data_IF_719614804515
#
_entry.id   IF_719614804515
#
_cell.length_a   1.000
_cell.length_b   1.000
_cell.length_c   1.000
_cell.angle_alpha   90.00
_cell.angle_beta   90.00
_cell.angle_gamma   90.00
#
_symmetry.space_group_name_H-M   'P 1'
#
loop_
_entity.id
_entity.type
_entity.pdbx_description
1 polymer ?
#
# COMPACT_ATOMS: atom_id res chain seq x y z
N UNK A 1 21.51 -4.59 14.62
CA UNK A 1 21.34 -4.57 13.44
C UNK A 1 22.15 -3.52 12.47
N UNK A 2 22.27 -4.77 11.36
CA UNK A 2 23.10 -3.77 10.03
C UNK A 2 22.77 -2.77 9.53
N UNK A 3 23.25 -1.53 8.59
CA UNK A 3 22.77 -0.73 8.11
C UNK A 3 21.76 -0.83 7.27
N UNK A 4 21.79 -2.18 6.42
CA UNK A 4 21.12 -2.48 5.34
C UNK A 4 19.61 -2.92 6.10
N UNK A 5 19.74 -3.69 7.01
CA UNK A 5 18.55 -3.99 7.44
C UNK A 5 17.70 -2.96 8.23
N UNK A 6 18.29 -1.94 8.87
CA UNK A 6 17.85 -0.67 9.19
C UNK A 6 16.90 -0.01 7.59
N UNK A 7 17.55 0.34 6.89
CA UNK A 7 16.88 0.77 5.96
C UNK A 7 16.00 0.09 4.78
N UNK A 8 15.84 -1.29 4.83
CA UNK A 8 15.18 -2.25 4.68
C UNK A 8 13.76 -2.06 5.44
N UNK A 9 13.81 -2.04 6.65
CA UNK A 9 12.99 -1.65 7.89
C UNK A 9 12.27 -0.24 7.52
N UNK A 10 12.84 0.81 7.46
CA UNK A 10 12.51 2.00 6.86
C UNK A 10 11.77 2.12 5.47
N UNK A 11 12.32 1.58 4.73
CA UNK A 11 11.57 1.11 3.59
C UNK A 11 10.18 0.99 3.25
N UNK A 12 10.01 -0.80 4.62
CA UNK A 12 8.64 -1.01 4.28
C UNK A 12 7.80 0.35 5.16
N UNK A 13 8.43 0.67 6.26
CA UNK A 13 7.50 1.66 7.54
C UNK A 13 6.94 3.10 6.45
N UNK A 14 7.94 3.54 5.35
CA UNK A 14 7.36 4.70 4.65
C UNK A 14 6.52 4.27 3.64
N UNK A 15 6.88 2.51 2.70
CA UNK A 15 5.45 2.27 1.94
C UNK A 15 4.65 2.21 2.77
N UNK A 16 4.37 1.59 3.95
CA UNK A 16 2.46 1.73 4.32
C UNK A 16 2.10 2.76 4.98
N UNK A 17 3.47 3.53 4.94
CA UNK A 17 2.71 5.19 5.44
C UNK A 17 1.82 5.88 4.53
N UNK A 18 2.94 5.73 3.25
CA UNK A 18 2.47 6.55 1.91
C UNK A 18 1.16 5.75 1.27
N UNK A 19 1.20 4.41 1.76
CA UNK A 19 0.01 3.56 1.01
C UNK A 19 -1.38 4.03 2.01
N UNK A 20 -1.05 4.33 3.27
CA UNK A 20 -2.14 4.31 4.41
C UNK A 20 -2.81 6.54 4.19
N UNK A 21 -1.70 7.41 3.78
CA UNK A 21 -1.96 8.80 3.62
C UNK A 21 -2.87 8.34 2.23
N UNK A 22 -2.58 7.69 1.14
CA UNK A 22 -3.14 7.76 -0.20
C UNK A 22 -4.61 7.09 0.50
N UNK A 23 -4.91 5.91 1.15
CA UNK A 23 -6.12 5.67 0.96
C UNK A 23 -6.96 5.84 2.54
N UNK A 24 -6.40 6.95 3.23
CA UNK A 24 -7.16 8.11 3.92
C UNK A 24 -7.32 8.68 3.34
N UNK A 25 -6.61 9.58 2.61
CA UNK A 25 -6.36 10.95 1.13
C UNK A 25 -7.40 10.69 0.84
N UNK A 26 -7.99 9.37 -0.28
CA UNK A 26 -8.86 8.75 -1.25
C UNK A 26 -10.25 8.67 -0.47
N UNK A 27 -10.32 8.13 0.71
CA UNK A 27 -11.38 8.31 1.79
C UNK A 27 -12.20 9.08 1.96
N UNK A 28 -11.42 10.27 2.25
CA UNK A 28 -11.63 11.60 2.66
C UNK A 28 -12.47 12.23 2.06
N UNK A 29 -12.03 12.20 0.29
CA UNK A 29 -12.82 12.85 -1.00
C UNK A 29 -13.64 12.17 -1.39
N UNK A 30 -13.53 10.79 -1.47
CA UNK A 30 -14.57 10.01 -2.07
C UNK A 30 -15.59 9.43 -0.98
N UNK A 31 -15.19 10.22 0.27
CA UNK A 31 -16.45 9.49 1.07
C UNK A 31 -16.76 7.76 1.33
N UNK A 32 -15.99 7.05 0.44
CA UNK A 32 -15.86 5.34 0.32
C UNK A 32 -14.77 5.04 0.42
N UNK A 33 -14.58 3.80 0.89
CA UNK A 33 -13.04 3.06 0.97
C UNK A 33 -12.92 3.21 -0.01
N UNK A 34 -11.23 3.35 -0.67
CA UNK A 34 -10.51 2.95 -1.84
C UNK A 34 -10.55 1.37 -1.97
N UNK A 35 -10.42 0.78 -2.51
CA UNK A 35 -10.50 -0.80 -3.05
C UNK A 35 -10.08 -1.32 -4.40
N UNK A 36 -9.80 -2.71 -5.01
CA UNK A 36 -9.43 -3.25 -6.04
C UNK A 36 -10.60 -3.16 -7.07
N UNK A 37 -11.50 -3.05 -6.84
CA UNK A 37 -12.57 -3.36 -7.51
C UNK A 37 -12.46 -1.30 -8.13
N UNK A 38 -11.80 -0.73 -7.65
CA UNK A 38 -11.61 0.27 -9.04
C UNK A 38 -11.04 0.56 -10.26
N UNK A 39 -10.33 -1.08 -10.19
CA UNK A 39 -10.46 -1.38 -11.77
C UNK A 39 -11.31 -1.71 -12.52
N UNK A 40 -12.54 -1.80 -11.83
CA UNK A 40 -13.40 -2.94 -12.27
C UNK A 40 -15.11 -1.79 -12.97
N UNK A 41 -14.98 -0.42 -12.47
CA UNK A 41 -15.79 0.35 -13.25
C UNK A 41 -15.34 0.86 -14.43
N UNK A 42 -14.99 0.16 -15.48
CA UNK A 42 -14.46 0.19 -16.96
C UNK A 42 -13.71 1.13 -17.55
N UNK A 43 -13.40 1.61 -18.18
CA UNK A 43 -12.40 1.84 -19.17
C UNK A 43 -12.60 3.54 -19.40
N UNK A 44 -12.92 4.04 -18.21
CA UNK A 44 -13.04 5.14 -17.98
C UNK A 44 -11.84 5.90 -17.87
N UNK A 45 -11.46 7.34 -18.28
CA UNK A 45 -10.06 8.25 -17.89
C UNK A 45 -9.97 7.97 -16.50
N UNK A 46 -10.93 7.55 -15.53
CA UNK A 46 -10.64 8.06 -14.03
C UNK A 46 -9.75 6.10 -13.76
N UNK A 47 -9.95 5.61 -14.59
CA UNK A 47 -9.36 4.18 -14.36
C UNK A 47 -7.93 3.95 -14.82
N UNK A 48 -7.56 4.76 -15.29
CA UNK A 48 -6.00 5.14 -15.95
C UNK A 48 -5.45 5.59 -14.36
N UNK A 49 -5.94 6.49 -13.92
CA UNK A 49 -5.35 7.29 -12.40
C UNK A 49 -5.53 5.91 -11.36
N UNK A 50 -6.49 5.04 -11.43
CA UNK A 50 -6.29 4.42 -10.36
C UNK A 50 -5.47 3.32 -10.48
N UNK A 51 -4.77 3.14 -11.80
CA UNK A 51 -3.56 2.20 -11.75
C UNK A 51 -2.62 2.64 -10.34
N UNK A 52 -1.60 3.49 -10.81
CA UNK A 52 -0.30 4.26 -10.01
C UNK A 52 -1.30 4.33 -8.67
N UNK A 53 -2.38 5.10 -8.40
CA UNK A 53 -2.66 5.30 -6.88
C UNK A 53 -2.99 3.69 -6.70
N UNK A 54 -3.29 2.52 -7.33
CA UNK A 54 -3.59 1.22 -6.62
C UNK A 54 -2.05 0.43 -6.37
N UNK A 55 -1.37 1.25 -7.04
CA UNK A 55 0.31 0.58 -6.90
C UNK A 55 0.98 0.33 -5.74
N UNK A 56 0.94 2.01 -5.62
CA UNK A 56 1.27 1.98 -3.74
C UNK A 56 0.20 2.21 -2.84
N UNK A 57 -1.19 1.98 -3.00
CA UNK A 57 -2.14 1.25 -1.89
C UNK A 57 -2.31 0.65 -1.39
N UNK A 58 -1.72 -0.61 -2.55
CA UNK A 58 -2.12 -1.70 -2.59
C UNK A 58 -1.50 -2.59 -0.81
N UNK A 59 -0.35 -2.06 -0.59
CA UNK A 59 -0.29 -2.38 0.84
C UNK A 59 -0.87 -2.45 2.37
N UNK A 60 -1.61 -1.26 2.15
CA UNK A 60 -2.57 -1.30 2.99
C UNK A 60 -4.13 -1.76 2.53
N UNK A 61 -4.35 -2.17 1.79
CA UNK A 61 -5.56 -2.31 1.16
C UNK A 61 -5.62 -3.85 1.39
N UNK A 62 -4.72 -4.40 0.81
CA UNK A 62 -4.35 -5.99 1.56
C UNK A 62 -4.55 -6.15 2.60
N UNK A 63 -3.83 -5.59 3.50
CA UNK A 63 -3.75 -5.52 5.37
C UNK A 63 -5.39 -5.25 5.41
N UNK A 64 -6.03 -4.41 5.66
CA UNK A 64 -7.13 -3.89 5.76
C UNK A 64 -8.35 -4.80 4.94
N UNK A 65 -8.39 -5.26 4.73
CA UNK A 65 -9.03 -6.54 3.61
C UNK A 65 -9.20 -7.79 4.42
N UNK A 66 -7.81 -7.91 4.20
CA UNK A 66 -6.90 -9.33 5.58
C UNK A 66 -7.70 -9.11 6.69
N UNK A 67 -7.59 -8.13 7.84
CA UNK A 67 -7.68 -8.07 8.81
C UNK A 67 -9.19 -8.09 9.20
N UNK A 68 -9.62 -7.49 8.29
CA UNK A 68 -11.58 -7.67 7.95
C UNK A 68 -12.36 -8.66 7.91
N UNK A 69 -11.53 -9.79 7.16
CA UNK A 69 -11.74 -10.92 6.71
C UNK A 69 -11.74 -11.97 8.05
N UNK A 70 -10.56 -11.93 8.60
CA UNK A 70 -10.40 -12.05 9.78
C UNK A 70 -11.67 -12.14 11.13
N UNK A 71 -11.64 -10.76 11.03
CA UNK A 71 -12.66 -10.59 12.49
C UNK A 71 -14.49 -11.11 11.65
N UNK A 72 -14.50 -10.69 10.56
CA UNK A 72 -16.06 -10.94 10.29
C UNK A 72 -16.01 -12.55 9.75
N UNK A 73 -15.24 -13.67 9.20
CA UNK A 73 -15.09 -14.48 8.94
C UNK A 73 -14.23 -15.61 8.98
N UNK A 74 -13.70 -15.05 10.66
CA UNK A 74 -13.09 -15.81 11.34
C UNK A 74 -11.90 -16.79 10.35
N UNK A 75 -11.13 -16.37 9.66
CA UNK A 75 -10.27 -16.32 8.58
C UNK A 75 -9.07 -17.09 9.24
N UNK A 76 -8.26 -18.29 8.97
CA UNK A 76 -7.43 -19.07 9.83
C UNK A 76 -5.83 -17.91 9.31
N UNK A 77 -5.61 -18.05 10.67
CA UNK A 77 -4.33 -16.94 11.11
C UNK A 77 -3.20 -17.23 10.01
N UNK A 78 -3.21 -18.53 9.00
CA UNK A 78 -2.26 -18.59 7.53
C UNK A 78 -2.29 -17.72 6.41
N UNK A 79 -3.47 -16.62 6.46
CA UNK A 79 -4.27 -15.50 5.43
C UNK A 79 -3.67 -14.87 6.02
N UNK A 80 -3.43 -14.27 7.18
CA UNK A 80 -2.81 -13.02 7.60
C UNK A 80 -1.25 -13.12 7.30
N UNK A 81 -0.53 -14.10 8.01
CA UNK A 81 0.69 -14.80 7.54
C UNK A 81 1.10 -14.12 6.13
N UNK A 82 0.16 -14.68 4.96
CA UNK A 82 0.62 -15.18 4.00
C UNK A 82 0.28 -13.13 2.95
N UNK A 83 -0.65 -12.56 3.81
CA UNK A 83 -1.06 -10.94 3.29
C UNK A 83 -0.20 -10.57 3.98
N UNK A 84 0.79 -10.56 5.36
CA UNK A 84 1.67 -9.85 5.86
C UNK A 84 3.49 -9.55 4.86
N UNK A 85 3.13 -11.23 4.81
CA UNK A 85 4.72 -11.21 3.68
C UNK A 85 4.56 -9.85 2.27
N UNK A 86 3.34 -10.37 1.43
CA UNK A 86 2.69 -10.14 0.61
C UNK A 86 3.25 -8.36 0.55
N UNK A 87 2.00 -8.24 1.66
CA UNK A 87 2.46 -6.67 1.91
C UNK A 87 3.45 -6.16 2.10
N UNK A 88 4.13 -6.74 3.32
CA UNK A 88 5.51 -6.43 3.77
C UNK A 88 6.42 -6.07 2.12
N UNK A 89 6.70 -6.83 1.67
CA UNK A 89 7.13 -7.19 0.34
C UNK A 89 6.86 -6.01 -1.04
N UNK A 90 5.61 -5.56 -0.86
CA UNK A 90 5.29 -4.99 -1.65
C UNK A 90 5.71 -3.35 -1.13
N UNK A 91 5.21 -2.91 0.37
CA UNK A 91 5.64 -1.65 0.89
C UNK A 91 7.13 -1.94 0.97
N UNK A 92 7.97 -2.41 0.77
CA UNK A 92 9.17 -2.25 0.46
C UNK A 92 9.75 -1.58 -0.61
N UNK A 93 9.29 -2.42 -1.69
CA UNK A 93 9.29 -1.96 -3.04
C UNK A 93 8.79 -0.42 -3.25
N UNK A 94 7.66 -0.17 -2.50
CA UNK A 94 6.72 1.08 -2.77
C UNK A 94 7.49 1.74 -2.12
N UNK A 95 7.86 2.05 -0.73
CA UNK A 95 8.90 3.09 -0.43
C UNK A 95 10.75 2.74 -0.98
N UNK A 96 10.96 2.18 -1.12
CA UNK A 96 12.28 2.33 -2.20
C UNK A 96 11.89 2.81 -3.07
N UNK A 97 10.83 2.88 -3.74
CA UNK A 97 11.06 3.52 -5.11
C UNK A 97 10.33 5.18 -4.67
N UNK A 98 9.40 5.17 -4.01
CA UNK A 98 9.34 6.59 -3.21
C UNK A 98 10.15 7.78 -2.71
N UNK A 99 11.33 7.05 -2.12
CA UNK A 99 12.61 7.63 -1.88
C UNK A 99 13.34 7.60 -2.96
N UNK A 100 13.87 6.86 -3.71
CA UNK A 100 14.64 7.09 -4.97
C UNK A 100 14.20 8.43 -5.60
N UNK A 101 12.69 8.46 -5.90
CA UNK A 101 11.92 9.62 -6.78
C UNK A 101 12.24 10.77 -5.62
N UNK A 102 12.08 10.98 -4.41
CA UNK A 102 12.36 12.43 -3.67
C UNK A 102 13.76 12.76 -3.91
N UNK A 103 14.81 11.81 -3.65
CA UNK A 103 16.31 11.98 -4.07
C UNK A 103 16.23 12.23 -6.00
N UNK A 104 15.77 11.56 -6.66
CA UNK A 104 16.18 12.33 -7.79
C UNK A 104 15.53 13.73 -8.29
N UNK A 105 14.29 13.66 -7.14
CA UNK A 105 13.84 15.20 -7.42
C UNK A 105 14.56 16.06 -6.64
N UNK A 106 15.62 15.89 -6.19
CA UNK A 106 16.64 16.89 -5.23
C UNK A 106 15.66 17.08 -3.60
N UNK A 107 14.86 16.25 -3.07
CA UNK A 107 14.36 16.70 -2.24
C UNK A 107 14.75 15.90 -0.97
N UNK A 108 15.01 15.13 -1.23
CA UNK A 108 16.60 14.06 -0.57
C UNK A 108 18.02 14.31 -1.07
N UNK A 109 18.80 15.03 0.42
CA UNK A 109 20.64 14.92 -0.10
C UNK A 109 20.84 13.86 0.00
#
# INVERSE_FOLDING_TARGET
>A
MTPEALNTFFSIGIGFALAGALVNGYQAVAQRPAGFGLLQDGVAPKTFAAVPFLVFAAPFIIMRNTLRGMRVESRRVEFVMMATLIAGFWSMMSGTFFLMTLRAAGVLV
#
